data_IF_548801174613
#
_entry.id   IF_548801174613
#
_cell.length_a   1.000
_cell.length_b   1.000
_cell.length_c   1.000
_cell.angle_alpha   90.00
_cell.angle_beta   90.00
_cell.angle_gamma   90.00
#
_symmetry.space_group_name_H-M   'P 1'
#
loop_
_entity.id
_entity.type
_entity.pdbx_description
1 polymer ?
#
# COMPACT_ATOMS: atom_id res chain seq x y z
N UNK A 1 -5.50 5.10 -27.39
CA UNK A 1 -3.60 4.25 -26.88
C UNK A 1 -4.66 3.55 -25.45
N UNK A 2 -4.07 2.62 -25.83
CA UNK A 2 -3.92 0.88 -24.64
C UNK A 2 -3.41 1.32 -23.39
N UNK A 3 -3.70 1.41 -22.36
CA UNK A 3 -3.87 1.42 -21.34
C UNK A 3 -3.05 0.58 -21.08
N UNK A 4 -1.68 0.03 -21.31
CA UNK A 4 -1.62 -1.52 -20.80
C UNK A 4 -1.51 -1.89 -19.51
N UNK A 5 -1.55 -2.02 -18.90
CA UNK A 5 -2.60 -2.71 -17.32
C UNK A 5 -1.11 -3.52 -17.29
N UNK A 6 -0.01 -3.09 -15.88
CA UNK A 6 1.19 -3.51 -15.51
C UNK A 6 2.04 -3.70 -16.04
N UNK A 7 2.44 -2.26 -16.74
CA UNK A 7 3.54 -2.11 -17.86
C UNK A 7 4.84 -2.06 -17.16
N UNK A 8 4.70 -1.81 -15.61
CA UNK A 8 6.53 -1.96 -14.84
C UNK A 8 6.62 -3.44 -14.88
N UNK A 9 6.13 -4.11 -14.24
CA UNK A 9 5.93 -5.66 -14.27
C UNK A 9 6.52 -6.25 -15.03
N UNK A 10 5.98 -5.78 -16.70
CA UNK A 10 6.07 -6.27 -17.78
C UNK A 10 7.93 -6.10 -18.43
N UNK A 11 8.19 -4.76 -17.84
CA UNK A 11 9.10 -4.09 -18.43
C UNK A 11 10.68 -4.81 -17.19
N UNK A 12 10.31 -5.03 -15.89
CA UNK A 12 11.16 -5.90 -14.68
C UNK A 12 11.18 -7.26 -15.55
N UNK A 13 10.10 -7.64 -16.24
CA UNK A 13 9.82 -8.96 -15.92
C UNK A 13 11.07 -9.30 -17.27
N UNK A 14 10.98 -8.37 -18.40
CA UNK A 14 11.75 -8.78 -19.69
C UNK A 14 13.63 -7.95 -19.46
N UNK A 15 13.63 -7.27 -18.23
CA UNK A 15 14.82 -7.03 -17.98
C UNK A 15 15.53 -8.11 -16.84
N UNK A 16 14.76 -9.06 -15.90
CA UNK A 16 15.28 -9.87 -15.60
C UNK A 16 15.56 -11.03 -16.36
N UNK A 17 14.55 -11.57 -17.66
CA UNK A 17 15.30 -12.19 -18.57
C UNK A 17 16.73 -11.83 -19.60
N UNK A 18 16.59 -10.55 -19.59
CA UNK A 18 17.80 -9.96 -20.49
C UNK A 18 18.91 -10.46 -19.23
N UNK A 19 19.00 -9.75 -18.01
CA UNK A 19 19.99 -9.99 -16.93
C UNK A 19 20.48 -11.44 -17.07
N UNK A 20 19.31 -11.94 -16.63
CA UNK A 20 19.55 -13.81 -16.00
C UNK A 20 19.56 -14.68 -16.90
N UNK A 21 19.07 -14.36 -18.18
CA UNK A 21 18.81 -15.37 -19.18
C UNK A 21 17.79 -16.59 -18.80
N UNK A 22 16.82 -16.13 -17.81
CA UNK A 22 15.71 -17.67 -17.27
C UNK A 22 14.74 -17.18 -17.26
N UNK A 23 13.04 -17.20 -17.54
CA UNK A 23 12.28 -16.96 -17.29
C UNK A 23 11.97 -16.24 -15.91
N UNK A 24 11.09 -15.30 -15.49
CA UNK A 24 10.56 -15.29 -14.05
C UNK A 24 9.56 -15.84 -13.54
N UNK A 25 9.00 -16.96 -14.34
CA UNK A 25 7.93 -18.07 -14.39
C UNK A 25 9.02 -19.09 -13.80
N UNK A 26 10.13 -19.39 -13.84
CA UNK A 26 11.18 -20.38 -13.94
C UNK A 26 11.65 -20.46 -12.51
N UNK A 27 12.01 -18.99 -12.00
CA UNK A 27 12.96 -18.17 -11.08
C UNK A 27 11.79 -18.67 -9.92
N UNK A 28 10.87 -18.35 -9.86
CA UNK A 28 9.42 -18.39 -9.45
C UNK A 28 9.05 -19.76 -8.71
N UNK A 29 9.24 -20.51 -9.73
CA UNK A 29 8.86 -21.91 -9.81
C UNK A 29 10.41 -22.63 -8.75
N UNK A 30 11.43 -21.78 -9.16
CA UNK A 30 12.99 -22.31 -8.36
C UNK A 30 12.61 -22.69 -6.79
N UNK A 31 12.25 -21.49 -6.36
CA UNK A 31 12.11 -20.70 -5.42
C UNK A 31 11.45 -21.26 -4.68
N UNK A 32 10.24 -21.60 -5.06
CA UNK A 32 8.98 -22.10 -4.32
C UNK A 32 9.11 -24.19 -4.14
N UNK A 33 10.15 -24.63 -4.93
CA UNK A 33 10.35 -25.89 -4.86
C UNK A 33 11.91 -26.03 -3.71
N UNK A 34 12.01 -24.70 -3.32
CA UNK A 34 13.79 -25.08 -2.30
C UNK A 34 13.39 -26.00 -0.48
N UNK A 35 13.80 -26.72 -0.38
CA UNK A 35 13.54 -27.66 0.80
C UNK A 35 13.42 -26.55 1.64
N UNK A 36 13.85 -25.26 2.17
CA UNK A 36 13.34 -24.46 2.69
C UNK A 36 12.59 -23.05 2.49
N UNK A 37 12.06 -23.23 1.16
CA UNK A 37 10.54 -22.55 1.00
C UNK A 37 9.31 -22.37 1.66
N UNK A 38 9.30 -21.64 1.99
CA UNK A 38 7.78 -21.25 2.61
C UNK A 38 7.49 -21.12 1.00
N UNK A 39 6.75 -21.27 1.07
CA UNK A 39 4.93 -20.59 -0.07
C UNK A 39 5.04 -19.61 -0.35
N UNK A 40 5.15 -19.18 0.99
CA UNK A 40 4.92 -17.74 1.48
C UNK A 40 6.07 -16.40 1.45
N UNK A 41 7.21 -17.14 1.51
CA UNK A 41 8.28 -16.23 2.22
C UNK A 41 8.40 -15.60 3.61
N UNK A 42 7.75 -16.28 4.47
CA UNK A 42 8.60 -16.47 6.34
C UNK A 42 8.28 -14.96 7.00
N UNK A 43 7.82 -15.61 7.87
CA UNK A 43 7.71 -14.37 8.80
C UNK A 43 6.57 -14.74 9.75
N UNK A 44 6.56 -14.57 11.31
CA UNK A 44 5.69 -14.74 12.22
C UNK A 44 4.45 -13.75 12.02
N UNK A 45 3.16 -14.51 11.91
CA UNK A 45 1.88 -13.66 11.68
C UNK A 45 0.87 -13.49 12.88
N UNK A 46 0.97 -12.10 13.84
CA UNK A 46 0.35 -11.38 14.10
C UNK A 46 -1.11 -11.45 14.15
N UNK A 47 -2.08 -11.59 14.42
CA UNK A 47 -2.91 -11.76 14.30
C UNK A 47 -3.22 -9.99 14.38
N UNK A 48 -3.06 -9.32 15.24
CA UNK A 48 -3.57 -8.40 16.09
C UNK A 48 -3.61 -7.01 15.42
N UNK A 49 -2.81 -6.95 14.24
CA UNK A 49 -2.43 -5.78 13.70
C UNK A 49 -3.36 -4.75 12.70
N UNK A 50 -4.63 -5.79 12.74
CA UNK A 50 -5.76 -5.19 12.00
C UNK A 50 -7.42 -4.88 12.94
N UNK A 51 -7.42 -3.61 12.84
CA UNK A 51 -8.71 -3.00 13.92
C UNK A 51 -9.87 -3.41 12.78
N UNK A 52 -11.02 -3.21 13.20
CA UNK A 52 -12.22 -2.78 12.68
C UNK A 52 -12.24 -1.86 11.94
N UNK A 53 -12.63 -2.13 9.88
CA UNK A 53 -12.80 -0.69 9.77
C UNK A 53 -13.46 0.73 10.09
N UNK A 54 -14.24 0.67 10.63
CA UNK A 54 -14.79 2.26 11.26
C UNK A 54 -14.30 2.38 12.21
N UNK A 55 -13.91 1.65 13.40
CA UNK A 55 -12.96 2.56 14.16
C UNK A 55 -11.75 3.13 13.49
N UNK A 56 -10.89 2.07 12.62
CA UNK A 56 -9.88 2.99 11.84
C UNK A 56 -10.26 3.83 10.85
N UNK A 57 -10.93 4.23 10.54
CA UNK A 57 -11.53 5.24 10.08
C UNK A 57 -11.70 6.65 10.83
N UNK A 58 -12.60 6.18 11.28
CA UNK A 58 -12.30 7.28 12.72
C UNK A 58 -11.09 8.49 13.17
N UNK A 59 -10.61 6.74 13.77
CA UNK A 59 -9.02 7.33 14.29
C UNK A 59 -8.05 8.11 13.47
N UNK A 60 -7.94 7.96 12.32
CA UNK A 60 -7.07 7.96 10.77
C UNK A 60 -7.86 9.67 10.55
N UNK A 61 -9.29 9.88 10.68
CA UNK A 61 -9.37 11.08 10.51
C UNK A 61 -9.02 12.01 11.54
N UNK A 62 -9.62 11.48 12.63
CA UNK A 62 -8.76 12.47 14.03
C UNK A 62 -6.99 12.45 13.77
N UNK A 63 -6.50 11.66 13.60
CA UNK A 63 -4.90 11.56 13.62
C UNK A 63 -4.99 12.86 12.70
N UNK A 64 -5.75 12.69 11.18
CA UNK A 64 -5.27 14.09 9.87
C UNK A 64 -5.99 15.64 10.64
N UNK A 65 -6.67 15.26 11.21
CA UNK A 65 -6.87 16.95 12.00
C UNK A 65 -6.13 17.09 13.19
N UNK A 66 -5.60 16.51 14.04
CA UNK A 66 -4.30 16.47 14.91
C UNK A 66 -2.89 16.89 14.41
N UNK A 67 -2.59 15.58 13.12
CA UNK A 67 -1.36 16.69 12.43
C UNK A 67 -1.48 18.40 11.68
N UNK A 68 -2.84 18.71 11.45
CA UNK A 68 -3.23 20.00 10.93
C UNK A 68 -2.72 20.64 12.15
N UNK A 69 -3.26 20.50 13.30
CA UNK A 69 -3.13 21.39 14.29
C UNK A 69 -1.76 21.11 15.21
N UNK A 70 -0.96 20.23 14.73
CA UNK A 70 0.25 20.47 15.10
C UNK A 70 1.28 20.89 14.29
N UNK A 71 1.32 21.75 12.91
CA UNK A 71 1.59 22.36 12.22
C UNK A 71 2.02 21.77 10.51
N UNK A 72 1.31 20.65 10.30
CA UNK A 72 1.86 19.87 9.19
C UNK A 72 1.76 20.95 7.64
N UNK A 73 0.34 22.19 7.60
CA UNK A 73 0.46 22.84 6.65
C UNK A 73 2.01 23.89 6.69
N UNK A 74 2.19 24.18 7.55
CA UNK A 74 3.56 25.02 7.90
C UNK A 74 4.91 23.83 7.40
N UNK A 75 4.90 22.76 7.71
CA UNK A 75 5.60 22.13 7.51
C UNK A 75 6.41 22.05 5.51
N UNK A 76 4.79 21.40 5.10
CA UNK A 76 4.52 21.56 3.71
C UNK A 76 4.84 22.97 3.07
N UNK A 77 4.38 23.98 3.63
CA UNK A 77 5.10 25.22 3.08
C UNK A 77 6.75 25.61 2.99
N UNK A 78 7.17 25.35 4.24
CA UNK A 78 8.64 25.26 4.58
C UNK A 78 9.41 24.16 3.48
N UNK A 79 8.79 23.10 3.11
CA UNK A 79 9.42 21.71 2.39
C UNK A 79 8.94 22.54 0.98
N UNK A 80 7.74 23.01 0.62
CA UNK A 80 8.18 23.26 -0.56
C UNK A 80 8.86 24.71 -1.05
N UNK A 81 8.76 26.13 -0.33
CA UNK A 81 9.71 26.86 -0.32
C UNK A 81 11.23 26.10 -0.37
N UNK A 82 11.70 25.39 0.13
CA UNK A 82 13.10 24.70 0.56
C UNK A 82 13.48 24.23 -0.79
N UNK A 83 12.82 23.47 -1.36
CA UNK A 83 12.59 22.91 -2.38
C UNK A 83 12.60 23.34 -3.49
N UNK A 84 12.26 24.55 -4.18
CA UNK A 84 11.85 25.76 -5.09
C UNK A 84 13.09 26.46 -5.05
N UNK A 85 13.91 26.61 -3.99
CA UNK A 85 14.87 27.36 -3.68
C UNK A 85 16.10 26.76 -4.19
N UNK A 86 16.42 25.44 -4.15
CA UNK A 86 16.98 24.74 -4.24
C UNK A 86 16.90 24.23 -5.73
N UNK A 87 15.75 24.02 -6.43
CA UNK A 87 15.56 24.25 -7.53
C UNK A 87 15.85 24.88 -8.63
N UNK A 88 15.76 26.66 -8.46
CA UNK A 88 16.36 27.60 -9.05
C UNK A 88 17.30 28.00 -9.07
N UNK A 89 18.43 27.10 -8.40
CA UNK A 89 19.61 27.20 -8.11
C UNK A 89 20.41 26.21 -9.47
N UNK A 90 19.24 24.97 -9.68
CA UNK A 90 20.22 23.75 -10.61
C UNK A 90 18.71 23.66 -12.13
N UNK A 91 18.31 24.84 -12.30
CA UNK A 91 17.78 25.01 -13.52
C UNK A 91 16.77 24.12 -13.99
N UNK A 92 16.47 23.05 -12.75
CA UNK A 92 16.06 22.01 -12.79
C UNK A 92 14.11 21.71 -13.37
N UNK A 93 13.46 20.99 -14.23
CA UNK A 93 12.09 21.03 -13.66
C UNK A 93 11.45 20.45 -13.10
N UNK A 94 10.75 20.76 -12.10
CA UNK A 94 10.16 19.61 -11.14
C UNK A 94 8.99 18.96 -11.58
N UNK A 95 10.02 16.91 -10.95
CA UNK A 95 9.61 15.59 -10.93
C UNK A 95 8.14 15.51 -10.43
N UNK A 96 6.75 15.72 -10.51
CA UNK A 96 6.28 15.68 -9.66
C UNK A 96 5.48 14.15 -9.52
N UNK A 97 6.16 13.13 -10.28
CA UNK A 97 5.67 11.99 -10.91
C UNK A 97 6.41 10.77 -9.99
N UNK A 98 7.67 11.38 -9.28
CA UNK A 98 8.59 10.68 -8.80
C UNK A 98 8.92 10.99 -7.23
N UNK A 99 9.90 9.85 -6.38
CA UNK A 99 9.87 10.45 -5.33
C UNK A 99 9.09 10.66 -3.61
N UNK A 100 9.50 11.68 -3.20
CA UNK A 100 8.70 12.64 -2.16
C UNK A 100 7.78 13.33 -2.70
N UNK A 101 7.12 13.41 -3.81
CA UNK A 101 6.23 13.87 -4.41
C UNK A 101 4.77 13.30 -4.63
N UNK A 102 5.30 11.79 -4.30
CA UNK A 102 4.40 10.72 -4.56
C UNK A 102 3.82 10.19 -2.85
N UNK A 103 4.47 10.53 -2.08
CA UNK A 103 4.06 10.73 -0.90
C UNK A 103 2.34 10.99 -0.48
N UNK A 104 2.10 10.10 0.79
CA UNK A 104 0.37 10.68 0.88
C UNK A 104 0.72 11.90 1.85
N UNK A 105 -0.10 13.12 1.69
CA UNK A 105 0.35 14.71 2.67
C UNK A 105 0.74 15.33 1.55
N UNK A 106 1.56 15.14 0.53
CA UNK A 106 1.95 16.50 -0.25
C UNK A 106 1.19 16.67 -1.20
N UNK A 107 1.20 15.59 -2.20
CA UNK A 107 0.26 15.72 -3.56
C UNK A 107 -1.45 16.21 -3.39
N UNK A 108 -1.82 15.90 -1.75
CA UNK A 108 -2.94 16.26 -1.47
C UNK A 108 -2.98 18.01 -1.82
N UNK A 109 -2.25 18.36 -1.07
CA UNK A 109 -1.88 19.69 -1.07
C UNK A 109 -1.14 20.57 -2.11
N UNK A 110 -1.26 20.00 -2.92
CA UNK A 110 -0.26 20.33 -4.24
C UNK A 110 -1.00 21.63 -4.86
N UNK A 111 -2.20 21.91 -4.98
CA UNK A 111 -2.89 23.12 -5.33
C UNK A 111 -2.51 24.09 -4.09
N UNK A 112 -2.89 24.37 -3.10
CA UNK A 112 -2.91 24.95 -2.25
C UNK A 112 -1.63 25.37 -2.06
N UNK A 113 -0.35 24.70 -2.01
CA UNK A 113 1.05 25.03 -2.05
C UNK A 113 1.48 25.81 -2.97
N UNK A 114 0.94 25.90 -4.68
CA UNK A 114 0.97 26.61 -5.13
C UNK A 114 0.33 28.66 -5.60
N UNK A 115 -0.48 28.22 -4.86
CA UNK A 115 -1.01 29.82 -4.40
C UNK A 115 0.05 30.82 -3.65
N UNK A 116 -0.56 31.95 -4.18
CA UNK A 116 0.65 33.19 -3.39
C UNK A 116 -0.31 33.35 -2.38
N UNK A 117 0.87 33.64 -1.68
CA UNK A 117 0.92 34.11 -0.13
C UNK A 117 -0.45 35.11 0.09
N UNK A 118 -0.73 36.06 -0.47
CA UNK A 118 -1.94 36.64 -0.82
C UNK A 118 -3.26 36.03 -1.11
N UNK A 119 -3.28 35.20 -1.93
CA UNK A 119 -4.09 33.79 -2.08
C UNK A 119 -4.66 32.92 -1.30
N UNK A 120 -3.27 32.53 -0.64
CA UNK A 120 -3.14 31.41 0.54
C UNK A 120 -4.23 32.18 1.60
N UNK A 121 -4.36 33.53 1.71
CA UNK A 121 -5.19 34.48 2.96
C UNK A 121 -6.41 34.46 2.81
N UNK A 122 -6.19 34.39 1.04
CA UNK A 122 -8.16 34.75 0.89
C UNK A 122 -8.83 33.56 0.67
N UNK A 123 -10.52 33.77 0.73
CA UNK A 123 -11.56 32.44 1.06
C UNK A 123 -11.30 31.31 0.22
N UNK A 124 -10.94 31.70 -0.95
CA UNK A 124 -10.57 30.51 -2.33
C UNK A 124 -9.22 29.89 -1.39
N UNK A 125 -8.75 30.68 -1.09
CA UNK A 125 -7.68 29.58 -0.41
C UNK A 125 -7.16 28.69 0.48
N UNK A 126 -8.58 29.47 1.59
CA UNK A 126 -9.29 28.60 3.03
C UNK A 126 -10.02 27.36 2.66
N UNK A 127 -10.39 27.68 1.14
CA UNK A 127 -11.65 26.94 0.68
C UNK A 127 -10.44 25.34 0.41
N UNK A 128 -9.70 25.61 -0.88
CA UNK A 128 -8.36 25.03 -1.09
C UNK A 128 -7.56 24.06 -0.21
N UNK A 129 -7.40 24.41 0.67
CA UNK A 129 -6.64 23.97 2.09
C UNK A 129 -7.85 23.15 3.00
N UNK A 130 -8.96 23.63 3.11
CA UNK A 130 -10.46 22.81 3.56
C UNK A 130 -9.97 21.43 2.60
N UNK A 131 -10.13 21.70 1.25
CA UNK A 131 -9.97 20.63 0.42
C UNK A 131 -9.49 19.77 0.49
N UNK A 132 -7.80 20.16 0.52
CA UNK A 132 -6.86 18.89 0.73
C UNK A 132 -6.54 18.85 1.73
N UNK A 133 -7.28 19.09 2.78
CA UNK A 133 -7.57 18.07 4.37
C UNK A 133 -8.13 17.07 4.08
N UNK A 134 -9.37 17.12 3.08
CA UNK A 134 -10.28 16.11 3.28
C UNK A 134 -9.78 15.23 2.40
N UNK A 135 -9.09 15.65 1.54
CA UNK A 135 -8.57 14.65 0.07
C UNK A 135 -7.38 14.16 0.89
N UNK A 136 -6.71 14.20 1.92
CA UNK A 136 -5.96 13.61 2.99
C UNK A 136 -6.28 12.50 3.84
N UNK A 137 -7.50 12.81 4.12
CA UNK A 137 -8.32 11.79 5.32
C UNK A 137 -9.09 11.15 4.12
N UNK A 138 -8.93 10.96 3.18
CA UNK A 138 -10.02 9.91 2.08
C UNK A 138 -9.05 9.29 1.28
N UNK A 139 -7.39 10.17 1.23
CA UNK A 139 -6.57 9.09 0.62
C UNK A 139 -5.75 8.40 1.53
N UNK A 140 -6.01 8.50 2.81
CA UNK A 140 -5.25 7.84 4.72
C UNK A 140 -6.32 6.46 4.80
N UNK A 141 -7.18 6.70 4.50
CA UNK A 141 -8.37 5.47 4.52
C UNK A 141 -8.32 5.08 3.66
N UNK A 142 -8.29 5.44 2.20
CA UNK A 142 -8.12 4.33 0.76
C UNK A 142 -6.53 3.21 1.10
N UNK A 143 -5.42 3.92 1.45
CA UNK A 143 -3.99 3.35 1.69
C UNK A 143 -4.44 2.45 3.10
N UNK A 144 -5.15 2.85 3.63
CA UNK A 144 -5.31 1.38 5.32
C UNK A 144 -6.72 0.83 4.64
N UNK A 145 -7.42 0.88 3.86
CA UNK A 145 -7.85 -0.70 3.47
C UNK A 145 -6.97 -1.09 2.26
N UNK A 146 -6.16 -0.49 1.07
CA UNK A 146 -5.36 -1.37 0.57
C UNK A 146 -4.40 -2.37 1.49
N UNK A 147 -4.13 -1.48 2.60
CA UNK A 147 -2.77 -2.14 3.45
C UNK A 147 -3.46 -4.07 4.09
N UNK A 148 -4.62 -3.13 4.63
CA UNK A 148 -5.69 -4.21 5.13
C UNK A 148 -5.74 -5.53 4.22
N UNK A 149 -6.63 -5.08 2.47
CA UNK A 149 -7.03 -6.00 1.71
C UNK A 149 -5.34 -6.68 1.08
N UNK A 150 -4.08 -6.17 1.40
CA UNK A 150 -2.54 -6.82 1.00
C UNK A 150 -2.16 -7.69 2.24
N UNK A 151 -2.75 -7.25 3.34
CA UNK A 151 -2.36 -8.16 4.56
C UNK A 151 -2.67 -9.27 4.89
N UNK A 152 -4.37 -8.81 4.60
CA UNK A 152 -5.24 -9.93 4.65
C UNK A 152 -5.03 -11.08 3.44
N UNK A 153 -5.26 -10.48 2.17
CA UNK A 153 -4.64 -11.23 1.14
C UNK A 153 -3.21 -12.68 0.82
N UNK A 154 -1.99 -11.63 1.35
CA UNK A 154 -1.11 -12.09 1.23
C UNK A 154 -0.50 -12.72 2.70
N UNK A 155 -1.07 -12.59 3.28
CA UNK A 155 -0.54 -13.12 4.50
C UNK A 155 -1.58 -13.50 5.75
N UNK A 156 -3.35 -13.70 5.34
CA UNK A 156 -4.22 -14.25 6.04
C UNK A 156 -5.26 -14.85 5.14
N UNK A 157 -5.27 -14.54 4.01
CA UNK A 157 -5.92 -15.12 3.11
C UNK A 157 -5.88 -16.75 2.64
N UNK A 158 -4.60 -16.95 2.86
CA UNK A 158 -4.09 -18.56 3.38
C UNK A 158 -5.09 -18.64 4.11
N UNK A 159 -5.84 -20.23 4.35
CA UNK A 159 -7.01 -19.93 5.50
C UNK A 159 -6.24 -20.29 6.67
N UNK A 160 -6.27 -19.90 7.70
CA UNK A 160 -6.48 -20.54 9.06
C UNK A 160 -6.36 -19.38 9.67
N UNK A 161 -7.45 -18.90 10.90
CA UNK A 161 -7.39 -18.54 11.96
C UNK A 161 -8.87 -18.28 12.75
N UNK A 162 -9.30 -18.62 13.50
CA UNK A 162 -10.28 -18.02 14.75
C UNK A 162 -9.56 -17.33 15.81
N UNK A 163 -10.06 -16.17 17.11
CA UNK A 163 -9.89 -14.92 17.92
C UNK A 163 -9.62 -15.42 18.92
N UNK A 164 -8.87 -14.52 19.60
CA UNK A 164 -8.93 -14.20 21.00
C UNK A 164 -8.84 -12.55 21.78
N UNK A 165 -9.11 -11.86 22.30
CA UNK A 165 -9.00 -10.51 22.30
C UNK A 165 -7.91 -9.67 23.16
N UNK A 166 -6.46 -10.30 23.61
CA UNK A 166 -5.49 -10.11 23.81
C UNK A 166 -4.22 -10.38 23.45
N UNK A 167 -3.52 -8.93 22.41
CA UNK A 167 -2.56 -8.81 21.98
C UNK A 167 -1.40 -9.23 22.72
N UNK A 168 -1.28 -7.91 23.36
CA UNK A 168 -0.26 -7.46 24.28
C UNK A 168 0.78 -8.60 24.96
N UNK A 169 -0.47 -9.17 26.06
CA UNK A 169 0.03 -10.38 26.49
C UNK A 169 0.96 -11.55 25.96
N UNK A 170 0.21 -12.39 24.82
CA UNK A 170 0.57 -12.95 24.05
C UNK A 170 1.88 -12.65 23.24
N UNK A 171 2.05 -11.52 22.66
CA UNK A 171 3.45 -11.04 22.15
C UNK A 171 4.20 -11.14 23.28
N UNK A 172 4.44 -9.99 24.48
CA UNK A 172 5.16 -10.50 25.66
C UNK A 172 5.46 -11.84 25.83
N UNK A 173 4.76 -13.01 26.15
CA UNK A 173 5.09 -13.89 26.55
C UNK A 173 5.69 -15.04 25.14
N UNK A 174 5.42 -14.52 23.98
CA UNK A 174 6.28 -15.24 23.32
C UNK A 174 7.73 -14.30 22.73
N UNK A 175 7.83 -13.14 23.06
CA UNK A 175 9.35 -12.74 23.19
C UNK A 175 9.96 -13.24 24.40
N UNK A 176 9.32 -13.16 25.46
CA UNK A 176 10.07 -13.86 27.02
C UNK A 176 10.21 -15.17 26.44
N UNK A 177 9.97 -16.07 25.76
CA UNK A 177 9.80 -17.55 25.54
C UNK A 177 11.25 -17.40 24.50
N UNK A 178 10.91 -16.80 23.68
CA UNK A 178 12.17 -16.70 22.69
C UNK A 178 13.53 -16.09 23.48
N UNK A 179 13.64 -15.22 24.31
CA UNK A 179 14.62 -15.00 25.27
C UNK A 179 15.27 -15.59 25.88
N UNK A 180 14.32 -16.21 26.61
CA UNK A 180 14.73 -17.16 27.73
C UNK A 180 14.97 -18.41 27.63
N UNK A 181 15.14 -18.74 25.65
CA UNK A 181 15.02 -20.37 25.00
C UNK A 181 14.21 -21.06 25.70
N UNK A 182 13.41 -20.82 25.87
CA UNK A 182 11.79 -22.08 26.73
C UNK A 182 11.12 -21.86 25.41
N UNK A 183 10.55 -23.19 25.65
CA UNK A 183 9.26 -23.77 24.81
C UNK A 183 7.96 -22.72 24.48
N UNK A 184 7.83 -22.33 23.37
CA UNK A 184 6.68 -21.04 23.60
C UNK A 184 5.15 -21.85 24.18
N UNK A 185 4.67 -21.16 24.96
CA UNK A 185 3.12 -21.80 25.28
C UNK A 185 1.87 -21.71 24.44
N UNK A 186 2.26 -21.29 23.05
CA UNK A 186 1.49 -20.45 22.52
C UNK A 186 2.27 -21.84 21.20
N UNK A 187 0.95 -22.55 20.91
CA UNK A 187 0.70 -23.24 18.95
C UNK A 187 0.86 -22.42 18.13
N UNK A 188 1.84 -22.38 16.92
CA UNK A 188 1.40 -22.17 15.88
C UNK A 188 0.35 -22.76 15.40
N UNK A 189 -1.21 -22.16 14.97
CA UNK A 189 -2.20 -22.22 14.35
C UNK A 189 -2.07 -23.64 12.78
N UNK A 190 -2.95 -24.60 12.78
CA UNK A 190 -2.84 -25.18 11.98
C UNK A 190 -2.78 -24.59 10.49
N UNK A 191 -2.45 -25.49 9.25
CA UNK A 191 -2.23 -24.90 7.90
C UNK A 191 -3.72 -25.61 6.90
N UNK A 192 -4.25 -24.38 6.97
CA UNK A 192 -5.72 -24.69 6.02
C UNK A 192 -5.08 -24.19 4.54
N UNK A 193 -6.30 -24.92 3.55
CA UNK A 193 -5.98 -25.06 2.41
C UNK A 193 -6.82 -23.15 1.71
N UNK A 194 -6.51 -22.16 1.86
CA UNK A 194 -7.33 -21.51 1.28
C UNK A 194 -8.46 -21.88 -0.24
N UNK A 195 -9.72 -21.64 0.06
CA UNK A 195 -10.08 -21.53 -1.23
C UNK A 195 -10.19 -20.02 -2.10
N UNK A 196 -8.95 -19.48 -2.18
CA UNK A 196 -8.61 -18.38 -2.81
C UNK A 196 -8.72 -18.48 -4.23
N UNK A 197 -9.42 -18.75 -4.59
CA UNK A 197 -9.77 -19.30 -6.20
C UNK A 197 -8.22 -18.16 -7.10
N UNK A 198 -7.19 -18.15 -6.90
CA UNK A 198 -6.07 -17.39 -7.50
C UNK A 198 -7.48 -17.08 -9.21
N UNK A 199 -7.21 -15.77 -9.76
CA UNK A 199 -7.36 -15.17 -10.76
C UNK A 199 -6.14 -15.82 -11.38
N UNK A 200 -6.31 -17.25 -11.86
CA UNK A 200 -5.03 -18.19 -12.21
C UNK A 200 -5.74 -19.02 -13.29
N UNK A 201 -6.80 -18.85 -14.08
CA UNK A 201 -6.85 -18.56 -15.04
C UNK A 201 -6.19 -17.85 -16.15
N UNK A 202 -5.25 -18.01 -16.60
CA UNK A 202 -4.40 -16.86 -17.79
C UNK A 202 -4.92 -16.77 -18.84
N UNK A 203 -6.33 -16.95 -19.24
CA UNK A 203 -7.24 -16.50 -20.12
C UNK A 203 -7.43 -15.32 -19.94
N UNK A 204 -7.84 -14.68 -20.94
CA UNK A 204 -7.47 -13.18 -21.77
C UNK A 204 -8.73 -12.96 -22.60
N UNK A 205 -9.82 -12.48 -21.84
CA UNK A 205 -11.33 -11.90 -22.93
C UNK A 205 -10.76 -10.78 -23.15
N UNK A 206 -11.30 -10.32 -24.13
CA UNK A 206 -10.94 -8.66 -24.80
C UNK A 206 -12.58 -8.54 -25.43
N UNK A 207 -12.98 -7.71 -24.95
CA UNK A 207 -14.46 -6.96 -25.40
C UNK A 207 -14.31 -6.20 -26.87
N UNK A 208 -14.73 -7.03 -27.79
CA UNK A 208 -14.94 -6.20 -29.07
C UNK A 208 -15.73 -4.55 -29.15
N UNK A 209 -16.16 -4.14 -27.99
CA UNK A 209 -16.89 -2.93 -28.10
C UNK A 209 -16.20 -1.99 -27.45
N UNK A 210 -15.17 -2.62 -26.09
CA UNK A 210 -14.85 -1.21 -25.56
C UNK A 210 -13.18 -1.49 -25.60
N UNK A 211 -12.61 -2.38 -26.39
CA UNK A 211 -11.28 -2.60 -26.58
C UNK A 211 -10.59 -2.97 -25.37
N UNK A 212 -11.44 -3.11 -24.61
CA UNK A 212 -11.17 -3.57 -22.48
C UNK A 212 -10.59 -4.97 -22.67
N UNK A 213 -9.29 -5.81 -21.84
CA UNK A 213 -9.01 -6.79 -21.52
C UNK A 213 -9.53 -7.02 -20.05
N UNK A 214 -10.00 -8.46 -20.13
CA UNK A 214 -10.02 -8.92 -19.08
C UNK A 214 -9.15 -10.30 -18.32
N UNK A 215 -9.19 -10.35 -17.03
CA UNK A 215 -7.94 -11.49 -16.21
C UNK A 215 -9.16 -12.12 -15.89
N UNK A 216 -9.33 -13.49 -16.43
CA UNK A 216 -10.01 -14.65 -16.01
C UNK A 216 -11.45 -14.57 -16.25
N UNK A 217 -12.62 -15.88 -16.08
CA UNK A 217 -13.68 -15.85 -16.58
C UNK A 217 -14.98 -14.78 -15.95
N UNK A 218 -14.24 -15.13 -14.53
CA UNK A 218 -15.32 -14.04 -13.25
C UNK A 218 -15.14 -12.70 -13.48
N UNK A 219 -14.45 -11.83 -14.32
CA UNK A 219 -13.87 -10.78 -14.56
C UNK A 219 -14.86 -10.22 -15.76
N UNK A 220 -14.98 -11.09 -17.01
CA UNK A 220 -15.41 -11.17 -18.18
C UNK A 220 -17.02 -11.25 -18.19
N UNK A 221 -17.50 -12.33 -17.19
CA UNK A 221 -19.12 -12.48 -16.98
C UNK A 221 -19.51 -11.36 -15.99
N UNK A 222 -18.63 -10.80 -14.97
CA UNK A 222 -19.38 -9.60 -14.32
C UNK A 222 -19.00 -8.27 -15.38
N UNK A 223 -19.51 -8.16 -16.67
CA UNK A 223 -19.03 -6.75 -17.10
C UNK A 223 -20.27 -7.06 -18.37
#
# INVERSE_FOLDING_TARGET
MNSFFNQKNIFRALEIIYDKGKKVSDILAEQQSAQDASPSGGGLRFTNAICSQDILDDRLNKRVDSMVEQGLVNELLDFHHKYNLGRLKTNNQPDYTKGIFQAIGFKEFHCYLMLSKEQQASDEGKEELAKAVEQLKLVTRRYAKKQKKWVTNRFLGRSDREFEDNVTKIAEEIVTSYIEMKPCPHEPLPKISSRSIPNSLHETYTCSTCDRVFVGQLQWEAT
#
